data_IF_349073048335
#
_entry.id   IF_349073048335
#
_cell.length_a   1.000
_cell.length_b   1.000
_cell.length_c   1.000
_cell.angle_alpha   90.00
_cell.angle_beta   90.00
_cell.angle_gamma   90.00
#
_symmetry.space_group_name_H-M   'P 1'
#
loop_
_entity.id
_entity.type
_entity.pdbx_description
1 polymer ?
#
# COMPACT_ATOMS: atom_id res chain seq x y z
N UNK A 1 16.62 -15.54 -25.56
CA UNK A 1 16.14 -14.28 -25.42
C UNK A 1 16.74 -13.35 -24.34
N UNK A 2 16.84 -12.37 -24.65
CA UNK A 2 17.92 -11.10 -23.94
C UNK A 2 17.15 -10.71 -22.32
N UNK A 3 17.58 -10.97 -21.37
CA UNK A 3 16.75 -9.58 -20.09
C UNK A 3 17.45 -8.24 -20.37
N UNK A 4 16.24 -7.48 -19.94
CA UNK A 4 16.05 -6.59 -20.11
C UNK A 4 15.26 -5.57 -18.97
N UNK A 5 15.71 -4.48 -18.45
CA UNK A 5 15.37 -3.84 -17.15
C UNK A 5 14.59 -2.85 -17.50
N UNK A 6 14.15 -2.36 -16.56
CA UNK A 6 13.10 -1.18 -17.04
C UNK A 6 13.75 0.26 -17.52
N UNK A 7 14.66 0.56 -16.99
CA UNK A 7 15.60 1.63 -17.19
C UNK A 7 16.13 1.34 -18.78
N UNK A 8 16.76 -0.03 -19.03
CA UNK A 8 17.01 -0.07 -20.38
C UNK A 8 15.88 0.04 -21.26
N UNK A 9 14.53 -0.55 -21.04
CA UNK A 9 13.41 -0.46 -22.13
C UNK A 9 13.03 0.93 -22.19
N UNK A 10 13.13 1.67 -21.21
CA UNK A 10 12.80 3.49 -21.07
C UNK A 10 13.96 4.08 -22.17
N UNK A 11 15.24 3.33 -22.12
CA UNK A 11 16.15 4.30 -22.98
C UNK A 11 15.85 3.73 -24.43
N UNK A 12 15.46 2.54 -24.86
CA UNK A 12 15.38 2.03 -26.01
C UNK A 12 13.84 2.25 -26.50
N UNK A 13 12.88 2.61 -25.52
CA UNK A 13 11.42 3.21 -26.01
C UNK A 13 12.10 4.65 -26.35
N UNK A 14 12.82 5.75 -25.74
CA UNK A 14 12.44 6.82 -26.00
C UNK A 14 13.45 7.37 -27.55
N UNK A 15 14.81 6.03 -27.88
CA UNK A 15 15.53 5.95 -28.90
C UNK A 15 14.48 5.48 -29.85
N UNK A 16 13.47 5.35 -29.51
CA UNK A 16 12.29 4.43 -30.83
C UNK A 16 12.91 3.04 -31.22
N UNK A 17 13.52 2.60 -30.84
CA UNK A 17 14.18 1.32 -30.65
C UNK A 17 13.42 0.13 -30.61
N UNK A 18 11.99 0.10 -29.96
CA UNK A 18 11.12 -0.91 -29.51
C UNK A 18 10.10 -0.98 -30.91
N UNK A 19 10.25 -2.15 -31.46
CA UNK A 19 9.52 -2.44 -32.59
C UNK A 19 8.16 -3.14 -31.87
N UNK A 20 7.96 -3.75 -30.93
CA UNK A 20 7.25 -3.91 -30.46
C UNK A 20 7.14 -4.66 -29.14
N UNK A 21 5.87 -4.93 -28.19
CA UNK A 21 5.61 -5.54 -26.56
C UNK A 21 4.21 -6.08 -26.83
N UNK A 22 4.51 -7.13 -26.48
CA UNK A 22 3.81 -8.07 -26.11
C UNK A 22 3.38 -8.31 -24.74
N UNK A 23 2.41 -8.09 -23.74
CA UNK A 23 2.26 -8.56 -22.60
C UNK A 23 1.60 -9.85 -22.69
N UNK A 24 2.43 -11.34 -22.04
CA UNK A 24 1.99 -12.64 -22.13
C UNK A 24 1.76 -13.21 -21.02
N UNK A 25 0.63 -13.81 -20.71
CA UNK A 25 -0.14 -14.55 -19.67
C UNK A 25 1.13 -15.42 -18.95
N UNK A 26 1.28 -16.03 -18.00
CA UNK A 26 1.83 -17.07 -18.18
C UNK A 26 1.75 -18.01 -16.46
N UNK A 27 0.69 -18.94 -16.84
CA UNK A 27 -0.12 -19.24 -15.01
C UNK A 27 -0.97 -18.07 -14.37
N UNK A 28 -0.73 -17.84 -13.11
CA UNK A 28 -1.18 -16.47 -12.39
C UNK A 28 -0.53 -14.97 -12.44
N UNK A 29 0.56 -15.01 -13.67
CA UNK A 29 1.10 -13.64 -13.66
C UNK A 29 1.19 -13.65 -15.08
N UNK A 30 1.32 -12.01 -15.81
CA UNK A 30 1.64 -11.01 -16.91
C UNK A 30 3.19 -10.88 -16.97
N UNK A 31 3.72 -11.18 -17.94
CA UNK A 31 5.42 -10.82 -18.46
C UNK A 31 5.19 -9.86 -19.78
N UNK A 32 6.29 -9.40 -19.52
CA UNK A 32 6.44 -8.68 -20.79
C UNK A 32 7.57 -9.03 -21.45
N UNK A 33 7.22 -9.31 -22.99
CA UNK A 33 7.99 -9.66 -24.10
C UNK A 33 8.23 -8.21 -24.93
N UNK A 34 9.33 -8.09 -25.10
CA UNK A 34 9.81 -6.65 -25.97
C UNK A 34 10.54 -7.38 -27.49
N UNK A 35 10.47 -6.82 -28.58
CA UNK A 35 10.82 -7.14 -30.07
C UNK A 35 11.59 -5.53 -30.21
N UNK A 36 12.58 -5.70 -30.35
CA UNK A 36 13.61 -4.57 -30.54
C UNK A 36 13.57 -4.10 -31.82
N UNK A 37 14.12 -3.34 -32.68
CA UNK A 37 13.84 -2.92 -33.85
C UNK A 37 15.02 -3.48 -34.49
N UNK A 38 16.28 -4.35 -33.85
CA UNK A 38 17.30 -4.84 -34.33
C UNK A 38 17.45 -6.45 -34.78
N UNK A 39 15.78 -6.46 -34.17
CA UNK A 39 15.28 -8.12 -34.50
C UNK A 39 15.42 -9.37 -32.45
N UNK A 40 16.35 -8.45 -32.12
CA UNK A 40 16.20 -9.04 -30.49
C UNK A 40 15.10 -8.85 -29.62
N UNK A 41 14.61 -10.27 -29.56
CA UNK A 41 13.83 -9.97 -28.17
C UNK A 41 14.59 -10.36 -26.95
N UNK A 42 13.45 -9.51 -26.40
CA UNK A 42 13.68 -9.36 -24.95
C UNK A 42 12.86 -9.78 -23.40
N UNK A 43 13.17 -10.00 -22.30
CA UNK A 43 11.90 -10.10 -21.23
C UNK A 43 12.57 -8.74 -20.59
N UNK A 44 11.22 -8.32 -19.78
CA UNK A 44 11.66 -7.55 -18.65
C UNK A 44 11.97 -8.19 -17.69
N UNK A 45 12.43 -7.61 -16.92
CA UNK A 45 13.35 -8.23 -15.79
C UNK A 45 13.63 -7.23 -14.87
N UNK A 46 13.40 -7.84 -13.31
CA UNK A 46 13.80 -7.10 -12.38
C UNK A 46 15.40 -6.49 -11.90
N UNK A 47 15.71 -5.61 -11.98
CA UNK A 47 17.00 -4.45 -12.56
C UNK A 47 18.19 -5.50 -11.62
N UNK A 48 18.27 -6.44 -10.56
CA UNK A 48 18.92 -6.42 -9.56
C UNK A 48 19.13 -7.99 -9.59
N UNK A 49 18.27 -8.82 -9.96
CA UNK A 49 17.94 -10.22 -10.07
C UNK A 49 17.83 -10.93 -11.50
N UNK A 50 17.83 -10.32 -12.53
CA UNK A 50 17.75 -10.74 -13.85
C UNK A 50 16.39 -11.59 -14.05
N UNK A 51 15.37 -11.79 -13.30
CA UNK A 51 14.33 -12.19 -13.15
C UNK A 51 13.45 -11.91 -13.63
N UNK A 52 12.53 -12.71 -14.84
CA UNK A 52 11.15 -11.91 -15.25
C UNK A 52 10.30 -11.29 -14.37
N UNK A 53 9.94 -10.05 -14.55
CA UNK A 53 9.22 -8.96 -13.66
C UNK A 53 7.74 -9.32 -14.19
N UNK A 54 7.49 -10.20 -13.05
CA UNK A 54 5.75 -10.53 -13.00
C UNK A 54 4.92 -9.73 -12.69
N UNK A 55 3.86 -9.21 -13.06
CA UNK A 55 2.99 -8.60 -12.74
C UNK A 55 1.87 -8.94 -12.54
N UNK A 56 1.07 -9.48 -11.08
CA UNK A 56 -0.11 -10.38 -11.03
C UNK A 56 -1.42 -9.58 -11.36
N UNK A 57 -1.15 -8.24 -11.74
CA UNK A 57 -2.21 -7.47 -12.54
C UNK A 57 -2.10 -6.91 -13.42
N UNK A 58 -2.73 -6.85 -14.65
CA UNK A 58 -2.33 -6.49 -16.01
C UNK A 58 -2.82 -4.90 -15.82
N UNK A 59 -3.23 -4.29 -14.99
CA UNK A 59 -3.26 -2.75 -15.08
C UNK A 59 -2.14 -2.19 -14.38
N UNK A 60 -1.29 -3.14 -13.85
CA UNK A 60 -0.07 -2.44 -12.84
C UNK A 60 0.83 -3.01 -14.11
N UNK A 61 0.74 -3.74 -14.92
CA UNK A 61 2.03 -3.84 -15.78
C UNK A 61 1.59 -2.58 -16.69
N UNK A 62 0.20 -2.35 -17.70
CA UNK A 62 -0.09 -1.40 -18.55
C UNK A 62 0.36 0.30 -18.14
N UNK A 63 0.45 0.46 -16.69
CA UNK A 63 0.61 1.44 -16.45
C UNK A 63 2.00 1.72 -16.17
N UNK A 64 2.73 0.71 -15.89
CA UNK A 64 4.06 0.66 -16.54
C UNK A 64 4.78 1.27 -17.69
N UNK A 65 4.11 0.50 -18.58
CA UNK A 65 4.70 0.66 -20.01
C UNK A 65 4.53 1.92 -20.35
N UNK A 66 3.13 2.69 -20.30
CA UNK A 66 2.71 4.04 -20.30
C UNK A 66 3.47 4.39 -19.76
N UNK A 67 4.24 4.17 -18.38
CA UNK A 67 4.85 5.10 -17.56
C UNK A 67 6.67 5.45 -18.75
N UNK A 68 6.73 4.41 -19.23
CA UNK A 68 7.78 4.26 -20.15
C UNK A 68 7.57 4.79 -21.61
N UNK A 69 6.48 5.56 -21.87
CA UNK A 69 6.00 6.08 -23.14
C UNK A 69 5.83 4.89 -24.13
N UNK A 70 5.43 3.36 -23.79
CA UNK A 70 4.78 2.38 -24.45
C UNK A 70 3.46 2.38 -24.45
N UNK A 71 2.93 2.82 -25.84
CA UNK A 71 1.07 3.20 -25.81
C UNK A 71 0.12 2.11 -26.36
N UNK A 72 0.91 1.25 -27.27
CA UNK A 72 0.61 0.01 -28.30
C UNK A 72 1.36 -1.21 -27.96
N UNK A 73 0.78 -1.80 -28.17
CA UNK A 73 1.24 -3.48 -27.97
C UNK A 73 0.19 -4.44 -28.09
N UNK A 74 0.93 -5.85 -27.90
CA UNK A 74 -0.12 -7.14 -27.95
C UNK A 74 -0.25 -7.77 -26.85
N UNK A 75 -1.58 -8.37 -26.39
CA UNK A 75 -1.83 -9.08 -25.10
C UNK A 75 -1.37 -10.52 -25.81
N UNK A 76 -1.71 -11.62 -25.06
CA UNK A 76 -1.09 -12.95 -25.23
C UNK A 76 -2.00 -13.35 -23.92
N UNK A 77 -3.38 -14.41 -24.10
CA UNK A 77 -3.77 -14.64 -23.07
C UNK A 77 -3.37 -16.29 -22.76
N UNK A 78 -3.29 -16.96 -23.83
CA UNK A 78 -2.85 -18.71 -24.27
C UNK A 78 -2.73 -19.09 -22.70
N UNK A 79 -1.90 -18.74 -22.06
CA UNK A 79 -1.38 -19.70 -21.01
C UNK A 79 -1.43 -18.64 -19.50
N UNK A 80 -2.66 -18.16 -19.68
CA UNK A 80 -3.77 -17.38 -18.56
C UNK A 80 -4.39 -18.72 -17.13
N UNK A 81 -4.02 -18.93 -16.38
CA UNK A 81 -4.83 -19.61 -14.74
C UNK A 81 -4.82 -18.92 -13.96
N UNK A 82 -6.03 -18.63 -13.39
CA UNK A 82 -6.71 -17.99 -12.78
C UNK A 82 -5.89 -18.49 -11.48
N UNK A 83 -5.92 -19.71 -11.29
CA UNK A 83 -5.43 -20.74 -10.26
C UNK A 83 -4.31 -20.71 -9.64
N UNK A 84 -3.33 -20.57 -10.46
CA UNK A 84 -2.11 -20.07 -10.37
C UNK A 84 -1.86 -18.95 -9.62
N UNK A 85 -2.61 -18.01 -9.81
CA UNK A 85 -2.41 -16.68 -8.87
C UNK A 85 -2.48 -16.85 -7.76
N UNK A 86 -0.87 -16.33 -7.40
CA UNK A 86 -0.27 -16.47 -6.01
C UNK A 86 -1.13 -15.08 -5.33
N UNK A 87 -1.87 -15.24 -4.49
CA UNK A 87 -2.68 -13.90 -3.99
C UNK A 87 -1.25 -13.47 -3.39
N UNK A 88 -0.65 -12.91 -3.71
CA UNK A 88 0.57 -12.40 -3.08
C UNK A 88 -0.03 -11.22 -2.14
N UNK A 89 -0.18 -11.10 -0.24
CA UNK A 89 -0.76 -10.42 0.43
C UNK A 89 -0.15 -9.09 0.39
N UNK A 90 0.78 -8.47 -0.53
CA UNK A 90 1.35 -7.63 -1.15
C UNK A 90 0.19 -6.48 -1.70
N UNK A 91 -1.10 -5.79 -0.46
CA UNK A 91 -1.18 -4.79 -0.59
C UNK A 91 -1.48 -3.94 0.81
N UNK A 92 -2.78 -4.85 1.76
CA UNK A 92 -3.18 -4.64 2.73
C UNK A 92 -2.48 -3.86 3.79
N UNK A 93 -1.19 -4.84 4.58
CA UNK A 93 -0.26 -4.78 5.05
C UNK A 93 0.51 -3.37 5.15
N UNK A 94 0.80 -2.90 3.88
CA UNK A 94 1.46 -1.91 3.86
C UNK A 94 0.45 -0.54 4.02
N UNK A 95 -0.94 -0.64 3.35
CA UNK A 95 -1.21 0.40 3.65
C UNK A 95 -2.09 0.36 5.09
N UNK A 96 -2.37 -0.42 5.69
CA UNK A 96 -2.55 -0.75 7.20
C UNK A 96 -1.59 -0.01 8.03
N UNK A 97 0.07 -0.44 7.71
CA UNK A 97 1.25 0.07 8.16
C UNK A 97 1.19 1.65 7.88
N UNK A 98 1.49 2.01 6.72
CA UNK A 98 1.01 3.50 7.02
C UNK A 98 -0.10 4.43 7.16
N UNK A 99 -1.39 3.79 7.34
CA UNK A 99 -2.02 4.14 8.45
C UNK A 99 -2.29 4.42 9.81
N UNK A 100 -1.28 3.09 10.29
CA UNK A 100 -1.24 3.48 11.31
C UNK A 100 0.03 4.19 11.75
N UNK A 101 1.09 4.27 10.80
CA UNK A 101 2.36 5.15 11.16
C UNK A 101 1.74 7.11 10.80
N UNK A 102 0.62 6.99 9.98
CA UNK A 102 0.05 8.33 10.28
C UNK A 102 -0.66 8.81 11.60
N UNK A 103 -1.35 7.75 11.82
CA UNK A 103 -2.00 8.26 13.49
C UNK A 103 -1.14 8.15 14.39
N UNK A 104 -0.14 7.82 14.47
CA UNK A 104 1.17 7.59 15.43
C UNK A 104 1.93 9.11 15.12
N UNK A 105 1.65 9.50 14.22
CA UNK A 105 2.56 11.00 13.96
C UNK A 105 1.66 11.89 14.50
N UNK A 106 0.23 11.44 14.12
CA UNK A 106 -0.45 12.14 14.78
C UNK A 106 -1.28 12.72 16.02
N UNK A 107 -1.02 11.59 16.45
CA UNK A 107 -1.23 11.42 18.23
C UNK A 107 0.32 11.73 18.87
N UNK A 108 1.36 11.65 18.43
CA UNK A 108 2.45 12.33 18.81
C UNK A 108 2.85 14.05 18.72
N UNK A 109 1.84 14.16 18.01
CA UNK A 109 1.81 15.64 17.29
C UNK A 109 1.34 16.63 18.41
N UNK A 110 -0.20 15.92 18.53
CA UNK A 110 -1.44 16.07 19.60
C UNK A 110 -0.69 15.97 20.91
N UNK A 111 0.11 14.77 21.22
CA UNK A 111 0.43 14.73 22.68
C UNK A 111 1.35 15.63 23.10
N UNK A 112 2.23 15.85 22.09
CA UNK A 112 3.76 17.04 22.57
C UNK A 112 2.95 18.37 22.96
N UNK A 113 1.87 18.95 21.73
CA UNK A 113 1.18 20.05 21.72
C UNK A 113 0.80 19.97 23.38
N UNK A 114 -0.15 19.36 23.57
CA UNK A 114 -1.05 19.22 25.00
C UNK A 114 0.07 18.92 26.29
N UNK A 115 1.09 18.18 26.18
CA UNK A 115 2.39 18.14 27.38
C UNK A 115 3.04 19.65 27.30
N UNK A 116 3.45 20.42 25.94
CA UNK A 116 3.78 21.65 26.33
C UNK A 116 2.69 23.15 26.87
N UNK A 117 1.37 22.69 26.24
CA UNK A 117 0.40 23.47 26.94
C UNK A 117 0.16 23.16 28.30
N UNK A 118 0.83 21.76 28.72
CA UNK A 118 0.69 22.04 30.42
C UNK A 118 1.45 22.61 31.20
N UNK A 119 2.83 22.70 30.45
CA UNK A 119 4.14 22.53 31.05
C UNK A 119 3.91 24.36 31.20
N UNK A 120 3.55 25.13 29.64
CA UNK A 120 2.91 26.61 29.68
C UNK A 120 1.96 27.36 30.70
N UNK A 121 1.52 26.46 31.40
CA UNK A 121 0.73 26.87 32.58
C UNK A 121 1.26 27.48 33.38
N UNK A 122 0.68 29.04 33.98
CA UNK A 122 1.17 29.55 34.83
C UNK A 122 0.65 29.21 36.46
N UNK A 123 -0.51 28.43 36.35
CA UNK A 123 -0.83 28.15 37.72
C UNK A 123 -0.32 27.07 38.24
N UNK A 124 -0.37 27.32 39.94
CA UNK A 124 0.27 26.29 40.60
C UNK A 124 0.01 24.76 40.79
N UNK A 125 0.87 23.34 40.64
CA UNK A 125 0.39 22.14 41.32
C UNK A 125 -0.40 22.29 42.05
N UNK A 126 -1.63 21.55 42.10
CA UNK A 126 -2.53 21.31 42.96
C UNK A 126 -2.02 19.91 43.73
N UNK A 127 -2.10 19.96 45.25
CA UNK A 127 -1.85 18.68 45.79
C UNK A 127 -2.38 17.75 45.37
N UNK A 128 -2.36 16.56 45.40
CA UNK A 128 -2.87 15.08 44.84
C UNK A 128 -4.41 15.09 45.97
N UNK A 129 -4.10 15.41 47.28
CA UNK A 129 -5.34 15.06 48.32
C UNK A 129 -6.73 15.88 47.29
N UNK A 130 -6.39 17.30 47.34
CA UNK A 130 -7.69 17.88 46.70
C UNK A 130 -8.37 17.43 45.37
N UNK A 131 -7.04 17.17 44.70
CA UNK A 131 -7.39 16.41 43.24
C UNK A 131 -8.49 14.96 43.44
N UNK A 132 -8.08 14.29 44.46
CA UNK A 132 -8.54 13.10 44.85
C UNK A 132 -10.38 13.52 45.19
N UNK A 133 -10.23 14.36 46.23
CA UNK A 133 -11.72 14.93 46.49
C UNK A 133 -12.43 15.45 45.72
N UNK A 134 -11.35 16.44 44.54
CA UNK A 134 -12.61 17.25 43.02
C UNK A 134 -12.58 15.73 42.58
N UNK A 135 -12.15 14.85 42.77
CA UNK A 135 -13.02 13.65 41.48
C UNK A 135 -13.77 12.69 42.16
N UNK A 136 -14.06 12.40 43.33
CA UNK A 136 -14.84 11.87 43.98
C UNK A 136 -16.05 12.53 43.91
N UNK A 137 -15.91 14.51 44.34
CA UNK A 137 -17.07 15.33 43.93
C UNK A 137 -18.07 14.76 42.56
N UNK A 138 -17.02 14.59 41.49
CA UNK A 138 -17.88 14.61 39.98
C UNK A 138 -18.22 13.35 40.28
N UNK A 139 -17.23 12.05 40.80
CA UNK A 139 -18.17 10.68 40.64
C UNK A 139 -19.83 10.44 41.15
N UNK A 140 -19.35 11.25 42.26
CA UNK A 140 -20.99 11.20 43.67
C UNK A 140 -21.62 12.06 42.54
N UNK A 141 -21.64 13.13 41.92
CA UNK A 141 -22.09 13.72 40.94
C UNK A 141 -23.35 13.10 39.39
N UNK A 142 -22.08 12.41 39.36
CA UNK A 142 -22.47 11.74 38.31
C UNK A 142 -24.08 11.12 38.00
N UNK A 143 -25.44 11.26 37.01
CA UNK A 143 -26.22 10.19 37.40
C UNK A 143 -26.00 8.87 36.97
N UNK A 144 -26.42 7.76 37.63
CA UNK A 144 -26.29 6.27 37.40
C UNK A 144 -26.70 5.91 35.83
N UNK A 145 -25.69 5.36 35.77
CA UNK A 145 -25.59 5.40 33.95
C UNK A 145 -26.83 4.10 33.57
N UNK A 146 -27.83 3.63 32.71
CA UNK A 146 -28.67 2.70 33.06
C UNK A 146 -27.73 1.92 32.66
N UNK A 147 -27.75 0.67 33.26
CA UNK A 147 -27.11 -1.00 32.53
C UNK A 147 -27.24 -1.24 31.07
N UNK A 148 -25.62 -1.54 30.37
CA UNK A 148 -26.07 -1.73 29.21
C UNK A 148 -27.14 -3.10 29.21
N UNK A 149 -27.79 -2.54 28.51
CA UNK A 149 -29.34 -4.04 28.19
C UNK A 149 -28.25 -5.11 27.15
N UNK A 150 -27.91 -6.11 27.45
CA UNK A 150 -27.52 -7.17 26.44
C UNK A 150 -28.81 -7.49 25.88
N UNK A 151 -28.97 -7.25 24.55
CA UNK A 151 -30.04 -7.81 23.27
C UNK A 151 -29.40 -9.21 23.38
N UNK A 152 -30.47 -9.86 23.63
CA UNK A 152 -30.53 -10.98 23.44
C UNK A 152 -31.17 -11.34 21.58
N UNK A 153 -29.98 -11.95 21.24
CA UNK A 153 -30.58 -12.15 19.79
C UNK A 153 -31.67 -13.63 20.12
N UNK A 154 -32.65 -13.52 20.00
CA UNK A 154 -33.85 -14.77 19.43
C UNK A 154 -33.64 -15.25 18.28
N UNK A 155 -33.23 -16.14 18.27
CA UNK A 155 -33.75 -17.21 16.92
C UNK A 155 -34.22 -17.80 16.82
N UNK A 156 -35.27 -17.46 15.74
CA UNK A 156 -36.45 -18.89 15.11
C UNK A 156 -36.01 -18.91 13.82
#
# INVERSE_FOLDING_TARGET
>A
MQHMTLEQLRTASEAGGVADVTLKAQGGAFLVEVVTRSGSGAVLCRARSHEPRRFGNLAAALNTLRGIGISTGRFDASAWDPKERIREPGNRGRAESMREAHRAAAYNRWLIAEIQGAVDDARPSIPHEEVMAGMDAEIAALPATRPHRKRSRAGT
#
